data_IF_043285676606
#
_entry.id   IF_043285676606
#
_cell.length_a   1.000
_cell.length_b   1.000
_cell.length_c   1.000
_cell.angle_alpha   90.00
_cell.angle_beta   90.00
_cell.angle_gamma   90.00
#
_symmetry.space_group_name_H-M   'P 1'
#
loop_
_entity.id
_entity.type
_entity.pdbx_description
1 polymer ?
#
# COMPACT_ATOMS: atom_id res chain seq x y z
N UNK A 1 -4.30 14.26 -5.43
CA UNK A 1 -3.16 14.35 -6.45
C UNK A 1 -4.06 12.87 -6.86
N UNK A 2 -2.91 11.77 -6.08
CA UNK A 2 -2.97 10.20 -6.68
C UNK A 2 -3.83 9.57 -6.75
N UNK A 3 -4.85 10.46 -6.17
CA UNK A 3 -6.74 9.32 -6.52
C UNK A 3 -7.53 10.02 -7.61
N UNK A 4 -6.72 11.25 -8.53
CA UNK A 4 -7.34 11.80 -9.93
C UNK A 4 -7.50 10.35 -10.64
N UNK A 5 -6.43 9.33 -11.03
CA UNK A 5 -6.36 8.51 -12.12
C UNK A 5 -7.27 7.52 -12.00
N UNK A 6 -7.46 7.04 -10.25
CA UNK A 6 -7.99 6.10 -9.74
C UNK A 6 -9.50 6.17 -9.90
N UNK A 7 -10.10 8.28 -10.09
CA UNK A 7 -11.76 8.33 -10.20
C UNK A 7 -11.46 8.34 -11.75
N UNK A 8 -10.89 8.69 -12.78
CA UNK A 8 -10.71 8.60 -13.96
C UNK A 8 -10.88 7.25 -14.29
N UNK A 9 -10.14 6.09 -13.89
CA UNK A 9 -10.74 4.84 -14.18
C UNK A 9 -11.92 4.14 -13.82
N UNK A 10 -12.43 4.56 -13.11
CA UNK A 10 -13.67 4.16 -12.30
C UNK A 10 -14.87 5.11 -13.24
N UNK A 11 -14.42 6.39 -13.95
CA UNK A 11 -15.52 7.01 -14.80
C UNK A 11 -15.41 6.15 -16.11
N UNK A 12 -14.08 5.49 -16.47
CA UNK A 12 -14.08 4.73 -17.68
C UNK A 12 -14.83 3.34 -17.68
N UNK A 13 -14.56 2.61 -16.34
CA UNK A 13 -15.71 1.81 -16.41
C UNK A 13 -17.22 1.50 -16.91
N UNK A 14 -17.48 2.74 -16.35
CA UNK A 14 -19.40 3.24 -15.79
C UNK A 14 -19.01 3.88 -17.37
N UNK A 15 -18.57 4.53 -18.29
CA UNK A 15 -18.67 4.63 -19.44
C UNK A 15 -18.44 3.68 -20.85
N UNK A 16 -18.08 2.37 -20.41
CA UNK A 16 -17.44 1.06 -21.26
C UNK A 16 -16.78 2.09 -22.44
N UNK A 17 -15.96 2.54 -21.68
CA UNK A 17 -15.01 3.00 -22.86
C UNK A 17 -13.88 2.56 -22.68
N UNK A 18 -12.92 2.23 -24.09
CA UNK A 18 -12.04 1.95 -24.04
C UNK A 18 -10.51 2.38 -24.13
N UNK A 19 -9.43 2.78 -24.10
CA UNK A 19 -8.66 3.81 -24.38
C UNK A 19 -7.29 3.08 -24.11
N UNK A 20 -6.96 3.40 -25.67
CA UNK A 20 -5.47 2.53 -26.11
C UNK A 20 -5.69 1.37 -26.34
N UNK A 21 -6.45 0.74 -26.60
CA UNK A 21 -7.15 -0.95 -26.37
C UNK A 21 -7.30 -1.19 -25.31
N UNK A 22 -7.32 -0.30 -24.00
CA UNK A 22 -6.86 -1.09 -22.86
C UNK A 22 -8.58 -0.91 -22.17
N UNK A 23 -9.17 -1.96 -21.61
CA UNK A 23 -10.22 -1.35 -20.90
C UNK A 23 -10.34 -0.79 -19.62
N UNK A 24 -11.48 -0.22 -18.61
CA UNK A 24 -11.60 0.89 -17.74
C UNK A 24 -11.19 0.02 -16.42
N UNK A 25 -11.36 -1.34 -16.52
CA UNK A 25 -10.83 -2.60 -15.80
C UNK A 25 -9.00 -2.53 -15.45
N UNK A 26 -8.63 -2.67 -16.53
CA UNK A 26 -7.59 -3.26 -16.49
C UNK A 26 -6.36 -1.34 -15.98
N UNK A 27 -7.12 -0.02 -16.71
CA UNK A 27 -6.32 1.10 -16.33
C UNK A 27 -6.74 0.99 -14.53
N UNK A 28 -7.91 0.58 -14.02
CA UNK A 28 -8.20 0.66 -12.53
C UNK A 28 -7.05 -0.15 -12.00
N UNK A 29 -6.60 -1.30 -12.17
CA UNK A 29 -5.96 -2.32 -11.92
C UNK A 29 -4.52 -1.90 -11.71
N UNK A 30 -4.16 -1.63 -12.97
CA UNK A 30 -3.18 -1.30 -13.19
C UNK A 30 -2.21 0.27 -11.91
N UNK A 31 -3.48 1.21 -12.30
CA UNK A 31 -3.17 2.35 -11.44
C UNK A 31 -3.46 2.01 -9.76
N UNK A 32 -4.27 1.21 -9.13
CA UNK A 32 -4.18 0.31 -7.91
C UNK A 32 -3.03 -0.28 -7.85
N UNK A 33 -2.29 -0.82 -8.45
CA UNK A 33 -0.61 -1.59 -8.62
C UNK A 33 0.44 -0.60 -8.41
N UNK A 34 0.11 0.66 -8.65
CA UNK A 34 1.17 1.31 -8.55
C UNK A 34 0.87 2.11 -7.62
N UNK A 35 -0.19 2.29 -6.78
CA UNK A 35 -0.36 3.15 -5.69
C UNK A 35 0.11 2.27 -4.09
N UNK A 36 -0.62 0.93 -4.43
CA UNK A 36 0.44 -0.04 -3.78
C UNK A 36 1.85 -0.64 -3.68
N UNK A 37 2.21 0.10 -4.13
CA UNK A 37 3.72 -0.31 -4.45
C UNK A 37 4.45 1.17 -4.16
N UNK A 38 3.84 2.05 -4.39
CA UNK A 38 4.17 3.82 -3.79
C UNK A 38 3.43 3.43 -1.93
N UNK A 39 2.74 3.05 -1.50
CA UNK A 39 2.81 2.87 -0.04
C UNK A 39 3.73 1.67 0.63
N UNK A 40 4.24 0.58 -0.01
CA UNK A 40 5.13 -0.48 0.25
C UNK A 40 6.59 0.57 0.09
N UNK A 41 6.71 1.22 -0.80
CA UNK A 41 8.07 2.32 -0.63
C UNK A 41 8.36 2.87 0.45
N UNK A 42 7.00 3.64 0.76
CA UNK A 42 7.11 4.48 2.08
C UNK A 42 7.04 3.61 3.42
N UNK A 43 6.34 2.48 3.88
CA UNK A 43 7.07 1.17 4.48
C UNK A 43 8.40 1.10 4.42
N UNK A 44 8.69 0.74 3.20
CA UNK A 44 10.37 0.08 3.49
C UNK A 44 11.07 1.57 3.76
N UNK A 45 11.16 2.66 3.43
CA UNK A 45 11.97 3.90 3.93
C UNK A 45 11.55 3.91 5.53
N UNK A 46 10.52 3.93 6.26
CA UNK A 46 10.15 4.24 7.61
C UNK A 46 10.74 2.76 8.15
N UNK A 47 10.60 1.93 7.81
CA UNK A 47 11.94 0.64 8.74
C UNK A 47 13.41 0.81 7.67
N UNK A 48 13.84 0.89 7.10
CA UNK A 48 15.23 1.97 7.21
C UNK A 48 15.39 2.64 7.96
N UNK A 49 14.38 3.89 8.39
CA UNK A 49 14.86 4.93 9.33
C UNK A 49 15.25 4.43 10.81
N UNK A 50 14.08 3.23 11.04
CA UNK A 50 13.81 2.69 12.50
C UNK A 50 14.94 1.31 12.84
N UNK A 51 16.04 1.10 11.95
CA UNK A 51 16.63 -0.21 11.74
C UNK A 51 16.95 -0.91 12.99
N UNK A 52 16.96 0.40 14.20
CA UNK A 52 17.24 -0.71 15.68
C UNK A 52 16.54 -1.58 16.07
N UNK A 53 15.12 -1.17 15.83
CA UNK A 53 14.15 -2.21 16.53
C UNK A 53 13.71 -3.42 15.73
N UNK A 54 13.34 -4.81 16.44
CA UNK A 54 13.29 -5.91 15.66
C UNK A 54 12.02 -5.34 14.76
N UNK A 55 10.98 -4.71 14.99
CA UNK A 55 9.96 -4.09 13.89
C UNK A 55 10.54 -3.32 12.63
N UNK A 56 11.52 -3.02 12.41
CA UNK A 56 12.15 -2.65 11.28
C UNK A 56 12.01 -3.96 10.52
N UNK A 57 13.11 -5.29 10.58
CA UNK A 57 12.74 -6.35 9.98
C UNK A 57 11.23 -6.77 9.36
N UNK A 58 10.31 -6.66 10.24
CA UNK A 58 8.97 -7.10 9.82
C UNK A 58 8.64 -6.23 8.94
N UNK A 59 9.06 -5.15 9.05
CA UNK A 59 8.22 -3.43 8.30
C UNK A 59 9.23 -3.98 6.76
N UNK A 60 10.04 -3.94 6.52
CA UNK A 60 11.33 -4.36 5.22
C UNK A 60 10.24 -5.90 4.60
N UNK A 61 9.86 -7.05 5.47
CA UNK A 61 9.36 -7.99 4.63
C UNK A 61 8.08 -7.61 4.01
N UNK A 62 7.28 -6.95 4.89
CA UNK A 62 5.46 -6.31 4.42
C UNK A 62 6.08 -5.49 3.21
N UNK A 63 6.94 -4.46 2.90
CA UNK A 63 7.15 -4.15 2.11
C UNK A 63 7.06 -5.10 0.64
N UNK A 64 8.24 -5.67 0.90
CA UNK A 64 8.14 -6.55 -0.44
C UNK A 64 7.36 -7.81 -0.68
N UNK A 65 6.90 -7.89 0.45
CA UNK A 65 5.34 -8.42 0.22
C UNK A 65 3.95 -8.05 -0.80
N UNK A 66 4.09 -6.51 -0.08
CA UNK A 66 2.61 -6.32 -0.95
C UNK A 66 3.11 -5.49 -1.95
N UNK A 67 4.89 -4.89 -2.33
CA UNK A 67 5.51 -4.86 -3.82
C UNK A 67 4.84 -6.21 -4.94
N UNK A 68 5.33 -7.87 -4.34
CA UNK A 68 4.96 -8.56 -5.16
C UNK A 68 3.39 -8.84 -5.21
N UNK A 69 2.36 -8.56 -4.39
CA UNK A 69 1.35 -8.68 -4.11
C UNK A 69 0.40 -7.68 -5.56
N UNK A 70 1.10 -6.23 -6.06
CA UNK A 70 1.23 -5.51 -6.91
C UNK A 70 0.91 -6.17 -8.09
N UNK A 71 2.59 -6.55 -8.05
CA UNK A 71 2.91 -7.45 -9.60
C UNK A 71 1.98 -8.87 -9.88
N UNK A 72 1.45 -9.27 -8.65
CA UNK A 72 0.24 -10.74 -8.78
C UNK A 72 -0.72 -9.70 -9.48
N UNK A 73 -1.30 -9.08 -8.91
CA UNK A 73 -2.48 -8.29 -9.50
C UNK A 73 -2.49 -8.01 -11.20
N UNK A 74 -1.01 -7.41 -11.40
CA UNK A 74 -0.91 -6.75 -12.65
C UNK A 74 -0.86 -8.22 -13.85
N UNK A 75 0.09 -9.48 -13.02
CA UNK A 75 -0.32 -10.39 -13.98
C UNK A 75 -1.48 -11.05 -14.60
N UNK A 76 -2.42 -11.18 -13.54
CA UNK A 76 -3.92 -11.94 -13.04
C UNK A 76 -4.63 -10.66 -14.16
N UNK A 77 -4.85 -9.44 -14.14
CA UNK A 77 -5.30 -8.34 -14.26
C UNK A 77 -6.33 -8.73 -15.66
N UNK A 78 -4.94 -9.64 -16.40
CA UNK A 78 -5.39 -10.00 -18.00
C UNK A 78 -6.02 -10.87 -18.39
N UNK A 79 -6.36 -11.71 -17.37
CA UNK A 79 -7.56 -12.68 -17.61
C UNK A 79 -8.46 -13.04 -16.40
N UNK A 80 -8.47 -12.82 -15.35
CA UNK A 80 -9.06 -12.80 -14.01
C UNK A 80 -9.18 -11.14 -13.51
N UNK A 81 -9.79 -10.62 -13.89
CA UNK A 81 -9.82 -8.86 -13.15
C UNK A 81 -10.46 -8.99 -11.99
N UNK A 82 -11.65 -10.14 -11.54
CA UNK A 82 -12.06 -9.97 -10.06
C UNK A 82 -11.29 -10.38 -9.63
N UNK A 83 -10.07 -11.43 -9.45
CA UNK A 83 -9.04 -12.20 -8.63
C UNK A 83 -7.88 -10.73 -8.54
N UNK A 84 -7.48 -10.33 -9.64
CA UNK A 84 -6.42 -8.72 -9.20
C UNK A 84 -7.17 -8.12 -8.04
N UNK A 85 -8.48 -7.87 -8.36
CA UNK A 85 -9.54 -6.35 -7.56
C UNK A 85 -9.37 -7.15 -6.34
N UNK A 86 -9.60 -7.95 -6.14
CA UNK A 86 -9.31 -8.92 -4.73
C UNK A 86 -8.30 -9.16 -3.77
N UNK A 87 -7.19 -9.52 -4.93
CA UNK A 87 -5.56 -9.57 -4.37
C UNK A 87 -5.03 -7.93 -4.24
N UNK A 88 -5.89 -6.85 -4.96
CA UNK A 88 -5.54 -5.63 -4.51
C UNK A 88 -6.23 -5.10 -2.87
N UNK A 89 -7.39 -5.37 -3.48
CA UNK A 89 -8.26 -4.92 -1.71
C UNK A 89 -7.40 -5.81 -0.89
N UNK A 90 -6.84 -7.24 -0.63
CA UNK A 90 -6.17 -7.39 0.22
C UNK A 90 -4.92 -6.75 0.64
N UNK A 91 -4.05 -6.24 -0.35
CA UNK A 91 -3.09 -5.73 -0.50
C UNK A 91 -3.22 -4.53 0.68
N UNK A 92 -4.32 -3.70 0.17
CA UNK A 92 -4.32 -2.20 0.97
C UNK A 92 -5.18 -2.30 2.12
N UNK A 93 -5.82 -3.37 2.46
CA UNK A 93 -6.17 -3.71 4.30
C UNK A 93 -5.01 -4.37 4.81
N UNK A 94 -3.92 -4.86 4.12
CA UNK A 94 -2.56 -5.51 4.84
C UNK A 94 -1.87 -4.25 5.17
N UNK A 95 -1.68 -3.40 4.06
CA UNK A 95 -1.18 -2.20 4.25
C UNK A 95 -1.47 -1.21 5.28
N UNK A 96 -2.96 -0.85 5.48
CA UNK A 96 -3.24 -0.12 6.43
C UNK A 96 -3.39 -0.85 7.93
N UNK A 97 -3.77 -1.98 8.16
CA UNK A 97 -3.26 -3.02 9.20
C UNK A 97 -1.80 -2.59 9.60
N UNK A 98 -0.84 -2.89 9.06
CA UNK A 98 0.63 -2.70 8.98
C UNK A 98 0.68 -1.11 9.37
N UNK A 99 0.60 -0.20 9.17
CA UNK A 99 0.27 1.24 9.38
C UNK A 99 -0.57 1.46 11.08
N UNK A 100 -0.99 0.62 11.30
CA UNK A 100 -2.02 0.51 12.41
C UNK A 100 -1.06 0.18 13.08
N UNK A 101 -0.53 -1.43 13.44
CA UNK A 101 0.70 -2.18 13.84
C UNK A 101 1.69 -1.05 14.35
N UNK A 102 2.17 -0.16 13.13
CA UNK A 102 3.64 0.84 13.42
C UNK A 102 3.19 1.63 14.36
N UNK A 103 2.30 2.55 14.16
CA UNK A 103 1.68 3.92 15.18
C UNK A 103 1.22 3.07 16.63
N UNK A 104 0.86 1.95 16.99
CA UNK A 104 0.38 1.48 18.44
C UNK A 104 1.43 1.21 18.91
N UNK A 105 2.67 1.00 18.08
CA UNK A 105 4.42 0.46 18.93
C UNK A 105 4.84 1.62 18.72
N UNK A 106 5.12 3.14 18.44
CA UNK A 106 5.21 4.18 18.54
C UNK A 106 5.01 5.01 20.08
N UNK A 107 3.08 4.83 19.80
CA UNK A 107 3.01 5.44 20.82
C UNK A 107 3.51 4.46 22.57
N UNK A 108 3.70 3.42 22.13
CA UNK A 108 3.64 2.69 23.63
C UNK A 108 5.54 3.18 23.72
N UNK A 109 6.63 3.34 22.98
CA UNK A 109 7.95 3.89 22.96
C UNK A 109 7.63 5.24 23.48
N UNK A 110 6.97 5.89 23.32
CA UNK A 110 6.70 7.38 23.61
C UNK A 110 6.06 7.67 24.63
N UNK A 111 5.81 7.59 26.05
CA UNK A 111 5.14 8.27 27.17
C UNK A 111 6.76 8.76 28.16
N UNK A 112 7.77 7.90 28.00
CA UNK A 112 8.67 8.07 29.36
C UNK A 112 10.13 8.77 29.18
N UNK A 113 10.10 9.08 27.31
CA UNK A 113 11.42 10.28 27.76
C UNK A 113 11.35 11.41 27.83
N UNK A 114 10.30 11.62 27.32
CA UNK A 114 10.39 13.48 27.51
C UNK A 114 9.89 13.97 28.88
N UNK A 115 9.28 13.20 30.41
CA UNK A 115 8.60 13.31 31.21
C UNK A 115 9.80 13.30 32.05
N UNK A 116 11.12 12.43 31.96
CA UNK A 116 12.48 12.12 32.26
C UNK A 116 13.11 13.55 32.78
N UNK A 117 13.22 14.55 31.89
CA UNK A 117 13.93 15.61 31.77
C UNK A 117 13.25 17.05 31.96
N UNK A 118 12.11 16.61 32.32
CA UNK A 118 11.31 18.33 32.85
C UNK A 118 11.33 18.36 34.50
N UNK A 119 12.04 17.03 34.79
CA UNK A 119 12.08 17.09 36.41
C UNK A 119 13.70 16.92 37.15
N UNK A 120 14.65 17.33 36.19
CA UNK A 120 15.66 17.69 36.85
C UNK A 120 16.54 19.08 36.83
#
# INVERSE_FOLDING_TARGET
LGLVPFLFSLLLIVSDTTLFNLSGQQFFIAYSAVILSFLSGVLWGNGIDHYYHRLSRNILVLSNLFVLLAWGALLQGNTHYIAAILLLATGYAAVWYAEKLIRNVELEVDPKGYQGMRNK
#
